data_IF_560612035098
#
_entry.id   IF_560612035098
#
_cell.length_a   1.000
_cell.length_b   1.000
_cell.length_c   1.000
_cell.angle_alpha   90.00
_cell.angle_beta   90.00
_cell.angle_gamma   90.00
#
_symmetry.space_group_name_H-M   'P 1'
#
loop_
_entity.id
_entity.type
_entity.pdbx_description
1 polymer ?
#
# COMPACT_ATOMS: atom_id res chain seq x y z
N UNK A 1 39.06 -11.95 16.89
CA UNK A 1 37.25 -12.01 17.04
C UNK A 1 36.54 -10.73 16.34
N UNK A 2 35.71 -10.77 15.48
CA UNK A 2 35.00 -9.54 15.06
C UNK A 2 34.64 -8.78 16.43
N UNK A 3 34.73 -7.36 16.33
CA UNK A 3 33.96 -6.80 17.27
C UNK A 3 33.07 -6.45 16.67
N UNK A 4 31.97 -6.91 17.65
CA UNK A 4 30.20 -6.38 16.82
C UNK A 4 29.36 -5.01 17.36
N UNK A 5 30.67 -4.41 18.53
CA UNK A 5 29.72 -3.01 18.57
C UNK A 5 29.86 -2.40 17.61
N UNK A 6 30.80 -2.03 16.88
CA UNK A 6 30.43 -0.90 15.63
C UNK A 6 29.55 -1.64 14.57
N UNK A 7 29.00 -2.95 14.26
CA UNK A 7 28.45 -3.38 13.23
C UNK A 7 26.62 -2.80 13.65
N UNK A 8 26.58 -3.36 15.35
CA UNK A 8 25.31 -2.67 15.95
C UNK A 8 24.85 -1.05 16.37
N UNK A 9 26.06 -0.60 15.93
CA UNK A 9 26.23 0.83 15.91
C UNK A 9 25.58 1.50 14.60
N UNK A 10 26.21 0.73 13.61
CA UNK A 10 25.93 1.17 12.42
C UNK A 10 24.35 0.66 12.07
N UNK A 11 24.05 -0.52 12.53
CA UNK A 11 22.55 -0.87 11.98
C UNK A 11 21.60 -0.29 13.10
N UNK A 12 21.76 0.25 14.03
CA UNK A 12 21.05 1.28 14.83
C UNK A 12 20.58 2.47 14.50
N UNK A 13 22.08 3.22 14.02
CA UNK A 13 21.64 4.58 13.36
C UNK A 13 20.90 4.54 12.28
N UNK A 14 21.12 3.38 11.33
CA UNK A 14 20.46 3.01 10.24
C UNK A 14 19.07 2.78 10.11
N UNK A 15 18.74 2.19 11.02
CA UNK A 15 17.64 1.65 10.98
C UNK A 15 16.57 3.22 11.59
N UNK A 16 17.05 3.57 12.68
CA UNK A 16 16.54 4.50 13.04
C UNK A 16 16.70 6.00 11.59
N UNK A 17 17.41 6.38 10.80
CA UNK A 17 17.13 6.72 9.46
C UNK A 17 16.53 6.60 8.77
N UNK A 18 16.01 5.24 8.08
CA UNK A 18 15.44 4.68 7.05
C UNK A 18 13.63 4.96 7.99
N UNK A 19 13.66 4.65 9.04
CA UNK A 19 12.14 4.82 9.53
C UNK A 19 11.87 6.24 9.53
N UNK A 20 12.59 7.20 10.15
CA UNK A 20 12.21 8.72 10.11
C UNK A 20 12.34 9.12 8.10
N UNK A 21 13.06 8.64 7.74
CA UNK A 21 13.04 9.19 6.46
C UNK A 21 11.70 8.99 5.07
N UNK A 22 10.88 7.74 5.43
CA UNK A 22 10.28 6.74 5.08
C UNK A 22 8.74 7.21 6.07
N UNK A 23 8.56 7.34 7.07
CA UNK A 23 7.29 7.88 8.25
C UNK A 23 7.17 9.41 8.26
N UNK A 24 8.34 10.16 7.80
CA UNK A 24 8.13 11.78 7.74
C UNK A 24 8.68 12.73 6.62
N UNK A 25 9.00 11.89 5.67
CA UNK A 25 9.87 12.37 4.66
C UNK A 25 10.68 13.77 5.44
N UNK A 26 11.40 13.74 6.27
CA UNK A 26 12.50 14.41 6.21
C UNK A 26 13.73 14.11 5.33
N UNK A 27 14.28 15.51 5.60
CA UNK A 27 15.76 15.79 4.63
C UNK A 27 16.55 15.19 5.47
N UNK A 28 18.09 15.00 4.82
CA UNK A 28 19.14 14.32 6.11
C UNK A 28 19.78 16.27 6.88
N UNK A 29 19.48 16.93 6.66
CA UNK A 29 20.04 17.96 7.26
C UNK A 29 18.82 17.65 8.28
N UNK A 30 17.32 17.41 8.35
CA UNK A 30 16.56 17.46 9.47
C UNK A 30 16.94 16.29 10.40
N UNK A 31 16.87 15.23 9.91
CA UNK A 31 17.33 14.08 10.59
C UNK A 31 17.86 14.06 11.62
N UNK A 32 19.57 15.06 11.34
CA UNK A 32 21.00 14.88 11.71
C UNK A 32 20.58 16.07 12.78
N UNK A 33 19.28 16.93 12.67
CA UNK A 33 19.70 17.83 13.60
C UNK A 33 18.88 17.03 15.08
N UNK A 34 18.13 15.93 15.38
CA UNK A 34 17.29 15.66 15.96
C UNK A 34 18.78 15.29 16.98
N UNK A 35 17.83 15.85 18.47
CA UNK A 35 19.10 15.67 19.91
C UNK A 35 18.42 15.41 21.06
N UNK A 36 18.90 15.48 21.95
CA UNK A 36 18.28 14.83 23.50
C UNK A 36 17.31 16.13 24.06
N UNK A 37 17.72 17.34 23.77
CA UNK A 37 17.32 18.33 24.65
C UNK A 37 15.65 18.57 24.22
N UNK A 38 14.98 18.95 25.59
CA UNK A 38 13.57 18.78 25.62
C UNK A 38 12.70 19.76 24.52
N UNK A 39 13.52 20.81 23.80
CA UNK A 39 12.77 21.51 22.92
C UNK A 39 12.90 21.01 21.33
N UNK A 40 13.56 20.23 21.46
CA UNK A 40 14.12 18.68 19.86
C UNK A 40 12.82 18.17 20.73
N UNK A 41 12.72 16.92 21.70
CA UNK A 41 11.68 15.74 21.12
C UNK A 41 10.56 16.74 21.85
N UNK A 42 9.20 16.58 21.57
CA UNK A 42 8.24 17.07 21.91
C UNK A 42 7.03 15.71 22.32
N UNK A 43 6.44 15.98 23.09
CA UNK A 43 5.31 14.74 23.97
C UNK A 43 3.94 15.69 24.06
N UNK A 44 3.09 15.31 22.96
CA UNK A 44 1.88 15.87 23.59
C UNK A 44 0.52 15.71 23.56
N UNK A 45 -0.76 15.52 24.32
CA UNK A 45 -1.71 14.88 24.41
C UNK A 45 -2.59 15.54 23.67
N UNK A 46 -3.21 14.57 22.64
CA UNK A 46 -4.28 15.12 21.92
C UNK A 46 -5.42 14.24 22.10
N UNK A 47 -6.67 14.38 22.06
CA UNK A 47 -7.82 14.02 21.85
C UNK A 47 -7.44 12.59 22.90
N UNK A 48 -7.12 12.90 23.94
CA UNK A 48 -6.57 11.04 24.72
C UNK A 48 -5.20 10.52 24.19
N UNK A 49 -4.72 10.43 22.79
CA UNK A 49 -3.74 10.17 22.04
C UNK A 49 -2.67 10.86 22.60
N UNK A 50 -1.34 10.41 22.41
CA UNK A 50 -0.22 10.58 22.66
C UNK A 50 0.25 10.59 21.37
N UNK A 51 1.10 12.14 20.62
CA UNK A 51 1.21 12.78 19.94
C UNK A 51 3.02 12.83 19.93
N UNK A 52 3.62 11.71 19.58
CA UNK A 52 5.22 12.51 19.34
C UNK A 52 5.57 13.57 18.14
N UNK A 53 6.55 14.10 18.14
CA UNK A 53 7.36 14.72 17.42
C UNK A 53 8.69 14.87 17.70
N UNK A 54 9.69 15.62 16.64
CA UNK A 54 10.94 16.34 17.12
C UNK A 54 11.10 17.59 15.54
N UNK A 55 11.07 18.37 16.40
CA UNK A 55 11.99 19.63 15.99
C UNK A 55 13.28 20.10 14.84
N UNK A 56 12.73 20.52 14.00
CA UNK A 56 14.23 20.81 13.19
C UNK A 56 13.69 21.92 12.14
N UNK A 57 14.67 22.88 11.95
CA UNK A 57 14.84 23.48 10.69
C UNK A 57 14.90 22.88 9.10
N UNK A 58 13.64 23.28 8.56
CA UNK A 58 13.76 22.40 7.23
C UNK A 58 14.80 23.46 6.01
N UNK A 59 15.32 22.70 5.27
CA UNK A 59 16.00 22.81 4.09
C UNK A 59 14.99 24.41 3.65
N UNK A 60 16.34 25.35 3.70
CA UNK A 60 15.07 26.61 3.09
C UNK A 60 14.31 27.39 4.30
N UNK A 61 13.89 26.99 5.39
CA UNK A 61 13.95 27.67 6.19
C UNK A 61 14.74 28.25 7.38
N UNK A 62 14.69 29.44 7.76
CA UNK A 62 14.99 29.70 9.16
C UNK A 62 14.37 29.66 10.76
N UNK A 63 13.11 28.99 10.73
CA UNK A 63 12.19 28.54 11.64
C UNK A 63 12.32 27.46 12.10
N UNK A 64 12.32 27.31 13.56
CA UNK A 64 11.68 25.68 13.88
C UNK A 64 10.64 25.41 13.15
N UNK A 65 10.36 23.90 13.02
CA UNK A 65 9.15 23.56 12.49
C UNK A 65 9.31 22.50 13.04
N UNK A 66 8.12 21.32 13.46
CA UNK A 66 7.47 19.85 13.63
C UNK A 66 6.91 19.00 12.84
N UNK A 67 8.39 17.79 12.90
CA UNK A 67 8.20 16.73 12.33
C UNK A 67 7.20 15.73 13.34
N UNK A 68 6.28 15.05 12.68
CA UNK A 68 5.53 14.17 13.38
C UNK A 68 6.17 12.45 13.39
N UNK A 69 6.31 12.40 14.41
CA UNK A 69 6.63 10.72 14.51
C UNK A 69 6.06 9.67 14.85
N UNK A 70 5.60 8.59 14.69
CA UNK A 70 5.25 7.02 15.53
C UNK A 70 5.82 6.63 16.61
N UNK A 71 4.92 5.75 17.42
CA UNK A 71 5.63 5.49 18.75
C UNK A 71 6.96 5.15 18.40
N UNK A 72 7.17 3.88 16.79
CA UNK A 72 7.61 3.01 16.89
C UNK A 72 8.92 3.80 16.26
N UNK A 73 8.97 5.01 15.63
CA UNK A 73 10.47 6.03 15.81
C UNK A 73 11.03 6.79 17.38
N UNK A 74 9.82 6.47 17.59
CA UNK A 74 10.09 7.12 19.25
C UNK A 74 10.80 6.31 20.19
N UNK A 75 10.56 4.96 19.74
CA UNK A 75 11.26 3.30 20.22
C UNK A 75 12.96 3.12 19.79
N UNK A 76 12.85 3.33 18.52
CA UNK A 76 14.23 3.32 17.93
C UNK A 76 14.78 4.85 18.47
N UNK A 77 14.63 5.39 18.67
CA UNK A 77 15.29 6.89 19.26
C UNK A 77 15.46 6.40 20.34
N UNK A 78 15.02 5.47 21.68
CA UNK A 78 15.61 5.31 22.62
C UNK A 78 16.55 4.30 22.58
N UNK A 79 16.11 3.26 21.38
CA UNK A 79 17.53 2.46 21.35
C UNK A 79 18.26 3.30 21.03
N UNK A 80 18.69 4.26 20.25
CA UNK A 80 19.90 5.03 19.76
C UNK A 80 20.22 6.03 21.65
N UNK A 81 19.14 6.22 22.12
CA UNK A 81 19.25 6.71 23.58
C UNK A 81 20.49 5.77 24.58
N UNK A 82 20.33 5.05 24.22
CA UNK A 82 20.63 3.83 25.87
C UNK A 82 21.84 3.46 24.75
N UNK A 83 21.90 2.93 23.77
CA UNK A 83 22.82 2.41 22.62
C UNK A 83 24.59 3.56 23.23
N UNK A 84 23.88 4.78 23.34
CA UNK A 84 25.13 5.69 23.06
C UNK A 84 25.41 6.61 24.42
N UNK A 85 24.62 6.07 25.65
CA UNK A 85 24.87 6.42 27.01
C UNK A 85 25.94 5.04 27.24
N UNK A 86 25.76 3.69 27.07
CA UNK A 86 26.16 2.72 26.92
C UNK A 86 27.76 2.84 26.69
N UNK A 87 27.75 3.21 25.32
CA UNK A 87 29.22 3.84 24.76
C UNK A 87 30.03 4.77 25.51
N UNK A 88 29.12 5.99 25.46
CA UNK A 88 29.84 6.80 26.61
C UNK A 88 30.41 6.58 28.22
N UNK A 89 29.85 5.65 28.60
CA UNK A 89 29.44 5.18 29.68
C UNK A 89 28.84 6.38 30.92
N UNK A 90 27.83 6.64 30.39
CA UNK A 90 27.18 7.90 30.86
C UNK A 90 25.41 8.09 30.92
N UNK A 91 24.72 8.78 31.51
CA UNK A 91 23.79 8.89 31.36
C UNK A 91 23.00 10.19 30.78
N UNK A 92 23.88 11.04 29.97
CA UNK A 92 23.94 11.90 29.46
C UNK A 92 24.86 11.53 28.21
N UNK A 93 23.90 11.76 26.89
CA UNK A 93 25.18 11.98 25.40
C UNK A 93 25.98 13.36 25.78
N UNK A 94 26.89 13.26 25.65
CA UNK A 94 28.10 14.48 25.47
C UNK A 94 27.30 15.46 24.23
N UNK A 95 27.05 16.93 24.49
CA UNK A 95 26.96 17.92 23.33
C UNK A 95 28.14 18.00 22.19
N UNK A 96 28.09 18.10 21.55
CA UNK A 96 28.80 18.20 20.26
C UNK A 96 28.50 19.33 18.99
N UNK A 97 29.19 19.75 18.44
CA UNK A 97 28.85 20.79 17.17
C UNK A 97 28.26 19.90 16.39
N UNK A 98 27.92 20.89 15.23
CA UNK A 98 27.26 20.41 14.45
C UNK A 98 28.11 20.56 13.22
N UNK A 99 27.90 19.42 12.39
CA UNK A 99 29.10 19.18 11.27
C UNK A 99 28.48 19.43 9.80
N UNK A 100 27.15 19.58 9.56
CA UNK A 100 26.79 19.89 8.05
C UNK A 100 26.51 20.81 7.72
N UNK A 101 25.71 21.10 6.75
CA UNK A 101 25.77 22.37 5.49
C UNK A 101 25.45 23.46 5.97
N UNK A 102 24.72 23.30 7.04
CA UNK A 102 23.94 24.72 7.78
C UNK A 102 24.29 24.75 9.51
N UNK A 103 25.69 24.34 9.39
CA UNK A 103 26.24 24.85 11.30
C UNK A 103 26.16 26.18 11.61
N UNK A 104 26.26 27.03 10.58
CA UNK A 104 26.23 28.71 11.22
C UNK A 104 24.43 28.51 11.91
N UNK A 105 23.51 27.94 11.73
CA UNK A 105 22.59 28.43 12.60
C UNK A 105 22.54 27.16 13.75
N UNK A 106 23.59 26.77 14.03
CA UNK A 106 23.97 25.55 14.99
C UNK A 106 25.25 26.04 15.68
N UNK A 107 25.06 27.55 16.19
CA UNK A 107 26.62 27.45 17.37
C UNK A 107 26.68 27.14 18.13
N UNK A 108 26.00 26.65 19.20
CA UNK A 108 26.55 26.03 20.53
C UNK A 108 25.86 24.41 19.90
N UNK A 109 26.80 24.15 20.57
CA UNK A 109 27.05 22.07 20.93
C UNK A 109 25.39 21.71 21.51
N UNK A 110 25.25 20.72 20.89
CA UNK A 110 24.15 19.79 21.33
C UNK A 110 24.30 18.63 21.58
N UNK A 111 23.43 17.92 21.99
CA UNK A 111 23.45 16.49 22.67
C UNK A 111 22.57 15.79 21.06
N UNK A 112 23.26 15.82 20.18
CA UNK A 112 22.86 15.12 18.77
C UNK A 112 23.14 13.49 18.80
N UNK A 113 21.65 13.06 18.69
CA UNK A 113 21.32 11.46 18.55
C UNK A 113 22.74 11.03 17.47
N UNK A 114 22.29 12.04 16.11
CA UNK A 114 23.44 11.03 15.64
C UNK A 114 24.59 11.95 16.03
N UNK A 115 25.18 10.64 16.66
CA UNK A 115 26.99 11.26 17.52
C UNK A 115 28.06 9.81 17.40
N UNK A 116 28.71 9.66 17.22
CA UNK A 116 29.49 8.75 17.98
C UNK A 116 31.33 9.13 17.79
N UNK A 117 31.84 8.85 18.88
CA UNK A 117 33.19 9.16 19.21
C UNK A 117 33.39 10.84 19.61
N UNK A 118 32.34 11.53 20.50
CA UNK A 118 32.11 12.72 21.06
C UNK A 118 32.16 13.61 19.45
N UNK A 119 31.70 12.82 18.25
CA UNK A 119 31.91 13.91 16.77
C UNK A 119 30.19 13.67 16.36
N UNK A 120 29.84 15.11 16.18
CA UNK A 120 28.32 14.52 15.16
C UNK A 120 28.56 13.99 13.77
N UNK A 121 28.02 13.02 13.37
CA UNK A 121 28.01 12.06 12.28
C UNK A 121 28.38 13.17 11.03
N UNK A 122 28.72 13.21 9.83
CA UNK A 122 28.62 13.35 8.15
C UNK A 122 27.73 12.49 7.87
N UNK A 123 27.14 13.24 6.64
CA UNK A 123 25.63 12.38 5.39
C UNK A 123 26.96 11.26 5.15
N UNK A 124 28.29 10.82 5.11
CA UNK A 124 28.85 9.89 4.68
C UNK A 124 28.83 8.39 5.36
N UNK A 125 29.06 8.63 6.58
CA UNK A 125 29.17 7.72 7.42
C UNK A 125 27.83 7.21 7.57
N UNK A 126 26.17 8.00 7.82
CA UNK A 126 25.29 7.71 7.82
C UNK A 126 24.85 6.89 6.84
N UNK A 127 25.01 7.61 5.13
CA UNK A 127 25.30 6.42 4.45
C UNK A 127 25.69 5.33 4.03
N UNK A 128 26.88 4.85 4.60
CA UNK A 128 27.39 3.80 4.74
C UNK A 128 26.48 2.68 5.75
N UNK A 129 26.47 3.53 6.67
CA UNK A 129 25.19 2.56 7.83
C UNK A 129 24.04 2.36 7.55
N UNK A 130 23.34 3.16 6.10
CA UNK A 130 22.19 2.80 6.15
C UNK A 130 22.22 1.95 4.74
N UNK A 131 23.19 1.54 3.94
CA UNK A 131 24.44 0.33 2.67
C UNK A 131 24.51 -0.64 3.20
N UNK A 132 25.04 -0.33 4.83
CA UNK A 132 25.48 -1.44 5.51
C UNK A 132 24.33 -2.45 6.01
N UNK A 133 23.19 -1.25 6.39
CA UNK A 133 21.81 -2.64 6.69
C UNK A 133 20.93 -3.15 5.89
N UNK A 134 21.05 -2.49 4.87
CA UNK A 134 20.45 -2.27 3.21
C UNK A 134 21.27 -3.64 2.52
N UNK A 135 22.65 -4.16 3.48
CA UNK A 135 23.62 -4.74 2.26
C UNK A 135 22.69 -5.95 2.01
N UNK A 136 22.76 -6.47 0.92
CA UNK A 136 21.81 -7.78 0.64
C UNK A 136 20.56 -7.53 -0.50
N UNK A 137 19.87 -6.62 -0.06
CA UNK A 137 18.88 -6.08 -0.36
C UNK A 137 19.14 -5.42 -1.58
N UNK A 138 17.94 -6.23 -3.07
CA UNK A 138 18.10 -5.70 -4.48
C UNK A 138 17.25 -4.68 -4.40
N UNK A 139 17.21 -3.50 -4.94
CA UNK A 139 16.18 -2.76 -5.15
C UNK A 139 16.52 -2.37 -6.96
N UNK A 140 15.37 -2.96 -7.75
CA UNK A 140 16.06 -2.48 -9.66
C UNK A 140 14.74 -1.83 -9.69
N UNK A 141 14.72 -0.80 -11.02
CA UNK A 141 14.00 0.00 -11.49
C UNK A 141 12.97 -1.39 -12.69
N UNK A 142 11.74 -0.98 -13.58
CA UNK A 142 10.68 -1.82 -13.79
C UNK A 142 11.59 -2.31 -15.48
N UNK A 143 12.67 -1.60 -15.55
CA UNK A 143 13.51 -1.95 -16.44
C UNK A 143 14.99 -2.76 -15.98
N UNK A 144 14.66 -3.43 -14.75
CA UNK A 144 15.84 -4.34 -13.69
C UNK A 144 17.25 -3.47 -13.69
N UNK A 145 17.25 -2.26 -13.55
CA UNK A 145 18.71 -1.73 -13.46
C UNK A 145 18.38 -1.20 -11.76
N UNK A 146 19.73 -1.65 -11.47
CA UNK A 146 20.27 -2.07 -9.62
C UNK A 146 20.28 -0.04 -9.55
N UNK A 147 19.06 -0.15 -8.22
CA UNK A 147 18.92 1.33 -7.65
C UNK A 147 19.86 0.90 -6.20
N UNK A 148 20.52 2.03 -5.98
CA UNK A 148 20.93 2.41 -4.57
C UNK A 148 20.13 3.30 -4.05
N UNK A 149 19.81 2.66 -2.67
CA UNK A 149 18.61 3.54 -1.66
C UNK A 149 19.35 5.28 -1.54
N UNK A 150 18.55 6.15 -1.57
CA UNK A 150 19.30 7.33 -1.12
C UNK A 150 18.24 7.67 -0.15
N UNK A 151 18.44 8.83 0.38
CA UNK A 151 17.80 9.81 1.64
C UNK A 151 16.30 10.36 0.39
N UNK A 152 16.81 10.79 -0.28
CA UNK A 152 16.00 11.36 -1.25
C UNK A 152 14.61 10.93 -1.97
N UNK A 153 14.90 9.81 -2.10
CA UNK A 153 14.60 8.65 -3.12
C UNK A 153 13.25 7.60 -1.82
N UNK A 154 14.06 7.44 -0.53
CA UNK A 154 12.51 7.40 0.58
C UNK A 154 11.71 8.76 1.27
N UNK A 155 12.10 9.73 0.70
CA UNK A 155 11.21 11.01 1.04
C UNK A 155 10.73 11.03 -0.05
N UNK A 156 10.86 10.62 -1.11
CA UNK A 156 9.87 10.52 -2.46
C UNK A 156 8.59 9.36 -2.24
N UNK A 157 9.50 7.98 -1.69
CA UNK A 157 8.63 6.89 -1.73
C UNK A 157 7.26 7.59 -0.53
N UNK A 158 7.98 8.16 0.42
CA UNK A 158 6.69 8.07 1.62
C UNK A 158 5.81 9.83 0.75
N UNK A 159 6.21 10.14 0.13
CA UNK A 159 5.14 11.27 -0.49
C UNK A 159 4.11 10.87 -1.41
N UNK A 160 4.79 9.87 -2.27
CA UNK A 160 3.89 8.63 -3.45
C UNK A 160 2.53 8.20 -2.97
N UNK A 161 3.20 7.83 -1.12
CA UNK A 161 2.52 6.94 -0.80
C UNK A 161 1.35 7.54 -0.06
N UNK A 162 2.10 8.58 0.92
CA UNK A 162 0.93 9.58 1.42
C UNK A 162 0.28 10.24 0.36
N UNK A 163 -0.31 10.71 -0.92
CA UNK A 163 -0.73 11.15 -1.89
C UNK A 163 -1.16 10.13 -2.52
N UNK A 164 -1.27 8.88 -3.14
CA UNK A 164 -1.12 8.37 -4.02
C UNK A 164 -2.13 7.10 -3.35
N UNK A 165 -1.59 6.52 -2.37
CA UNK A 165 -2.43 5.15 -1.88
C UNK A 165 -3.03 5.86 -0.52
N UNK A 166 -2.89 6.60 0.64
CA UNK A 166 -3.37 7.27 1.65
C UNK A 166 -4.48 8.11 1.15
N UNK A 167 -4.28 9.05 -0.06
CA UNK A 167 -5.13 9.41 -0.48
C UNK A 167 -5.30 11.21 0.27
N UNK A 168 -4.25 11.62 1.12
CA UNK A 168 -4.08 12.51 1.50
C UNK A 168 -3.81 14.14 1.22
N UNK A 169 -4.58 15.04 1.30
CA UNK A 169 -4.74 15.98 0.74
C UNK A 169 -3.50 17.22 0.16
N UNK A 170 -2.89 17.03 -0.78
CA UNK A 170 -1.66 17.55 -1.16
C UNK A 170 -1.36 18.83 -0.47
N UNK A 171 -2.17 20.07 0.08
CA UNK A 171 -2.15 20.65 1.20
C UNK A 171 -1.54 20.67 2.44
N UNK A 172 -2.01 19.20 3.07
CA UNK A 172 -1.84 18.64 4.08
C UNK A 172 -0.17 18.26 4.00
N UNK A 173 0.08 16.89 3.22
CA UNK A 173 1.53 16.77 2.31
C UNK A 173 2.49 17.83 1.82
N UNK A 174 1.77 18.87 1.39
CA UNK A 174 2.86 19.92 1.63
C UNK A 174 3.24 20.60 2.74
N UNK A 175 3.01 20.84 3.34
CA UNK A 175 3.06 20.93 5.43
C UNK A 175 3.78 19.94 5.84
N UNK A 176 3.36 18.38 5.53
CA UNK A 176 4.32 17.80 6.30
C UNK A 176 5.21 17.65 5.93
N UNK A 177 5.61 17.68 4.53
CA UNK A 177 7.22 17.86 3.72
C UNK A 177 7.72 19.14 3.81
N UNK A 178 7.18 20.27 4.69
CA UNK A 178 7.80 21.76 4.73
C UNK A 178 8.28 22.10 3.19
N UNK A 179 7.08 21.98 2.07
CA UNK A 179 7.86 22.92 0.77
C UNK A 179 7.48 24.05 1.23
N UNK A 180 8.00 24.84 0.07
CA UNK A 180 8.08 26.56 -0.20
C UNK A 180 6.94 26.36 -1.40
N UNK A 181 6.94 25.84 -1.99
CA UNK A 181 6.27 25.81 -3.43
C UNK A 181 5.15 24.93 -3.34
N UNK A 182 3.78 24.74 -3.27
CA UNK A 182 2.68 23.27 -3.20
C UNK A 182 2.83 23.12 -4.92
N UNK A 183 3.16 23.60 -5.64
CA UNK A 183 3.23 23.01 -7.10
C UNK A 183 4.21 22.18 -7.04
N UNK A 184 5.51 21.83 -6.64
CA UNK A 184 6.69 21.18 -6.38
C UNK A 184 5.71 19.34 -5.76
N UNK A 185 4.71 20.11 -5.04
CA UNK A 185 3.53 18.59 -4.66
C UNK A 185 3.06 18.34 -6.09
N UNK A 186 2.63 18.38 -6.95
CA UNK A 186 2.24 18.24 -8.12
C UNK A 186 2.99 16.78 -8.56
N UNK A 187 4.48 17.24 -8.75
CA UNK A 187 4.83 15.89 -8.78
C UNK A 187 4.78 14.73 -8.47
N UNK A 188 3.99 14.63 -7.67
CA UNK A 188 3.78 13.59 -6.41
C UNK A 188 2.45 12.90 -6.59
N UNK A 189 1.66 13.57 -7.70
CA UNK A 189 0.81 13.21 -7.53
C UNK A 189 0.27 12.56 -9.42
N UNK A 190 1.93 12.71 -9.78
CA UNK A 190 1.42 12.28 -11.09
C UNK A 190 1.66 10.82 -10.94
N UNK A 191 0.52 10.25 -11.83
CA UNK A 191 0.10 8.80 -11.47
C UNK A 191 1.15 7.55 -12.13
N UNK A 192 1.29 6.26 -11.64
CA UNK A 192 2.64 6.09 -11.88
C UNK A 192 1.66 4.75 -13.15
N UNK A 193 2.51 4.70 -13.96
CA UNK A 193 1.88 3.88 -15.40
C UNK A 193 1.29 2.47 -14.86
N UNK A 194 1.49 2.24 -13.99
CA UNK A 194 0.69 0.82 -13.01
C UNK A 194 -0.47 1.22 -12.88
N UNK A 195 -0.41 2.72 -11.88
CA UNK A 195 -1.80 3.16 -11.57
C UNK A 195 -2.77 3.44 -12.85
N UNK A 196 -2.06 4.37 -13.33
CA UNK A 196 -2.68 4.68 -15.01
C UNK A 196 -3.46 3.37 -16.24
N UNK A 197 -3.04 2.48 -15.85
CA UNK A 197 -3.30 1.14 -16.35
C UNK A 197 -4.71 0.56 -14.77
N UNK A 198 -4.31 0.78 -13.87
CA UNK A 198 -5.89 0.26 -12.99
C UNK A 198 -6.03 1.04 -12.91
N UNK A 199 -6.39 2.74 -12.93
CA UNK A 199 -7.71 3.45 -12.79
C UNK A 199 -8.37 3.55 -14.08
N UNK A 200 -7.68 3.25 -15.35
CA UNK A 200 -8.38 3.40 -16.96
C UNK A 200 -8.76 1.76 -17.05
N UNK A 201 -8.04 0.58 -16.19
CA UNK A 201 -8.97 -0.82 -16.14
C UNK A 201 -10.05 -0.39 -15.22
N UNK A 202 -10.04 0.38 -14.18
CA UNK A 202 -11.28 0.47 -13.08
C UNK A 202 -12.47 1.20 -13.93
N UNK A 203 -11.91 2.16 -14.63
CA UNK A 203 -12.75 3.35 -15.21
C UNK A 203 -13.32 2.58 -16.62
N UNK A 204 -12.94 1.31 -17.28
CA UNK A 204 -13.52 0.38 -18.38
C UNK A 204 -14.48 -0.24 -17.58
N UNK A 205 -14.03 -0.84 -16.39
CA UNK A 205 -15.30 -1.51 -15.70
C UNK A 205 -16.39 -0.70 -15.06
N UNK A 206 -16.12 0.32 -14.95
CA UNK A 206 -17.35 0.97 -14.47
C UNK A 206 -17.88 1.68 -15.33
N UNK A 207 -17.24 1.75 -16.80
CA UNK A 207 -18.29 2.22 -18.42
C UNK A 207 -18.91 1.10 -18.94
N UNK A 208 -18.15 -0.05 -18.96
CA UNK A 208 -18.69 -1.09 -18.82
C UNK A 208 -20.13 -1.42 -18.27
N UNK A 209 -19.61 -1.39 -16.63
CA UNK A 209 -20.88 -0.99 -15.86
C UNK A 209 -22.44 -0.56 -16.20
N UNK A 210 -21.86 0.72 -16.81
CA UNK A 210 -22.86 1.73 -17.30
C UNK A 210 -23.70 1.64 -18.21
N UNK A 211 -23.02 1.48 -19.26
CA UNK A 211 -23.42 1.07 -20.85
C UNK A 211 -23.88 -0.80 -20.14
N UNK A 212 -25.14 -0.77 -20.26
CA UNK A 212 -25.91 -1.98 -20.05
C UNK A 212 -25.93 -2.84 -21.24
N UNK A 213 -24.58 -3.18 -21.64
CA UNK A 213 -24.54 -4.24 -22.56
C UNK A 213 -24.65 -5.77 -21.71
N UNK A 214 -24.82 -5.85 -20.53
CA UNK A 214 -24.50 -6.87 -19.68
C UNK A 214 -26.02 -8.03 -20.39
N UNK A 215 -27.13 -7.58 -20.50
CA UNK A 215 -27.77 -8.22 -21.58
C UNK A 215 -27.50 -8.52 -22.99
N UNK A 216 -26.11 -8.14 -23.64
CA UNK A 216 -25.63 -8.33 -24.67
C UNK A 216 -24.27 -8.60 -24.54
N UNK A 217 -23.81 -9.33 -23.93
CA UNK A 217 -22.31 -9.90 -24.12
C UNK A 217 -22.39 -11.02 -22.50
N UNK A 218 -23.39 -12.13 -22.62
CA UNK A 218 -23.25 -12.85 -22.51
C UNK A 218 -22.31 -13.47 -23.09
N UNK A 219 -21.25 -14.27 -21.80
CA UNK A 219 -20.19 -14.80 -22.27
C UNK A 219 -20.60 -16.49 -22.89
N UNK A 220 -20.02 -16.59 -24.14
CA UNK A 220 -20.35 -17.85 -24.92
C UNK A 220 -19.81 -19.00 -23.94
N UNK A 221 -20.74 -20.82 -24.28
CA UNK A 221 -19.94 -21.87 -23.37
C UNK A 221 -18.29 -21.74 -23.83
N UNK A 222 -17.85 -21.83 -25.24
CA UNK A 222 -16.74 -21.95 -25.63
C UNK A 222 -15.17 -20.91 -25.04
N UNK A 223 -15.97 -19.39 -24.45
CA UNK A 223 -15.56 -18.55 -24.07
C UNK A 223 -15.20 -19.11 -22.78
N UNK A 224 -15.73 -19.66 -22.23
CA UNK A 224 -15.62 -20.15 -20.42
C UNK A 224 -14.92 -21.14 -20.79
N UNK A 225 -14.86 -22.30 -21.69
CA UNK A 225 -14.07 -23.17 -21.39
C UNK A 225 -12.63 -22.61 -21.95
N UNK A 226 -12.71 -22.09 -22.53
CA UNK A 226 -11.29 -21.54 -22.99
C UNK A 226 -10.84 -21.15 -21.95
N UNK A 227 -11.17 -20.21 -20.88
CA UNK A 227 -10.85 -19.54 -20.02
C UNK A 227 -10.58 -20.72 -18.34
N UNK A 228 -11.03 -21.56 -18.54
CA UNK A 228 -10.88 -22.75 -17.99
C UNK A 228 -9.97 -23.57 -18.10
N UNK A 229 -9.86 -24.21 -19.15
CA UNK A 229 -8.73 -25.04 -19.84
C UNK A 229 -7.44 -24.52 -19.71
N UNK A 230 -7.14 -23.00 -20.11
CA UNK A 230 -5.71 -22.42 -20.07
C UNK A 230 -5.45 -22.11 -18.57
N UNK A 231 -6.72 -22.47 -17.90
CA UNK A 231 -6.35 -22.13 -16.29
C UNK A 231 -5.48 -23.33 -15.81
N UNK A 232 -6.55 -24.23 -16.40
CA UNK A 232 -5.96 -25.82 -15.98
C UNK A 232 -4.54 -25.90 -16.33
N UNK A 233 -4.01 -24.88 -17.38
CA UNK A 233 -2.76 -25.46 -17.59
C UNK A 233 -1.46 -24.65 -17.17
N UNK A 234 -1.81 -23.63 -16.43
CA UNK A 234 -0.87 -22.82 -15.67
C UNK A 234 -0.43 -23.09 -13.95
N UNK A 235 -2.04 -23.74 -13.17
CA UNK A 235 -1.81 -23.46 -11.48
C UNK A 235 -3.24 -24.43 -11.13
N UNK A 236 -2.88 -25.58 -10.54
CA UNK A 236 -4.05 -26.36 -9.85
C UNK A 236 -4.59 -26.19 -8.56
N UNK A 237 -5.11 -24.50 -8.36
CA UNK A 237 -5.39 -24.59 -7.02
C UNK A 237 -7.09 -23.65 -7.63
N UNK A 238 -8.25 -24.61 -7.78
CA UNK A 238 -9.45 -23.91 -7.93
C UNK A 238 -9.99 -23.50 -6.22
N UNK A 239 -9.88 -22.26 -6.48
CA UNK A 239 -11.02 -21.73 -5.21
C UNK A 239 -12.39 -21.94 -5.64
N UNK A 240 -13.07 -23.01 -4.96
CA UNK A 240 -14.52 -23.34 -5.08
C UNK A 240 -15.20 -21.83 -4.18
N UNK A 241 -16.37 -21.17 -4.90
CA UNK A 241 -16.54 -20.02 -4.57
C UNK A 241 -18.14 -19.97 -4.66
N UNK A 242 -19.04 -18.93 -4.19
CA UNK A 242 -20.98 -19.27 -4.22
C UNK A 242 -21.04 -18.79 -6.21
N UNK A 243 -21.53 -20.25 -6.46
CA UNK A 243 -22.18 -20.59 -7.68
C UNK A 243 -21.13 -20.97 -8.69
N UNK A 244 -19.63 -21.45 -8.25
CA UNK A 244 -18.47 -21.65 -9.36
C UNK A 244 -17.36 -21.76 -8.79
N UNK A 245 -16.21 -21.78 -9.85
CA UNK A 245 -14.89 -21.36 -9.39
C UNK A 245 -14.09 -20.50 -9.69
N UNK A 246 -13.44 -19.93 -9.09
CA UNK A 246 -12.37 -18.79 -9.16
C UNK A 246 -11.23 -19.12 -9.66
N UNK A 247 -10.60 -18.38 -10.86
CA UNK A 247 -9.69 -18.67 -11.88
C UNK A 247 -8.61 -17.72 -11.70
N UNK A 248 -9.01 -16.79 -10.50
CA UNK A 248 -7.85 -15.74 -10.14
C UNK A 248 -6.60 -16.62 -9.87
N UNK A 249 -5.37 -16.58 -10.52
CA UNK A 249 -3.79 -17.06 -10.03
C UNK A 249 -3.05 -15.89 -8.72
N UNK A 250 -3.78 -14.70 -8.50
CA UNK A 250 -3.21 -13.64 -7.48
C UNK A 250 -4.41 -13.03 -6.49
N UNK A 251 -3.36 -12.27 -5.68
CA UNK A 251 -4.75 -12.13 -4.95
C UNK A 251 -6.22 -11.07 -5.65
N UNK A 252 -6.81 -11.37 -4.79
CA UNK A 252 -8.37 -11.22 -5.23
C UNK A 252 -8.02 -9.27 -5.59
N UNK A 253 -8.53 -9.25 -6.50
CA UNK A 253 -9.38 -7.65 -6.30
C UNK A 253 -10.28 -7.11 -6.10
N UNK A 254 -11.53 -7.88 -5.80
CA UNK A 254 -12.48 -7.75 -5.37
C UNK A 254 -13.03 -8.14 -4.26
N UNK A 255 -11.96 -8.13 -3.72
CA UNK A 255 -11.81 -8.34 -2.17
C UNK A 255 -12.91 -9.63 -1.51
N UNK A 256 -13.04 -10.66 -2.20
CA UNK A 256 -13.92 -11.42 -1.98
C UNK A 256 -15.52 -11.74 -2.44
N UNK A 257 -15.61 -10.75 -3.11
CA UNK A 257 -16.94 -10.60 -3.78
C UNK A 257 -17.22 -11.22 -5.09
N UNK A 258 -17.61 -12.67 -4.45
CA UNK A 258 -17.62 -13.44 -5.64
C UNK A 258 -19.10 -13.79 -6.66
N UNK A 259 -19.68 -12.61 -6.31
CA UNK A 259 -21.03 -12.61 -7.20
C UNK A 259 -21.00 -11.91 -8.16
N UNK A 260 -21.21 -12.36 -9.17
CA UNK A 260 -20.84 -11.09 -10.36
C UNK A 260 -19.58 -11.08 -11.04
N UNK A 261 -18.31 -11.64 -10.42
CA UNK A 261 -17.05 -11.70 -10.65
C UNK A 261 -16.96 -11.93 -11.92
N UNK A 262 -16.54 -11.13 -12.69
CA UNK A 262 -16.05 -11.79 -14.25
C UNK A 262 -14.37 -12.96 -14.09
N UNK A 263 -13.78 -13.11 -13.18
CA UNK A 263 -12.56 -13.92 -12.73
C UNK A 263 -13.81 -15.16 -12.44
N UNK A 264 -14.68 -15.40 -11.91
CA UNK A 264 -15.60 -16.45 -11.57
C UNK A 264 -15.88 -17.39 -12.82
N UNK A 265 -15.93 -18.53 -13.35
CA UNK A 265 -16.61 -19.39 -13.72
C UNK A 265 -17.79 -19.75 -13.50
N UNK A 266 -19.07 -19.53 -13.42
CA UNK A 266 -20.18 -20.73 -12.94
C UNK A 266 -20.51 -22.03 -13.55
N UNK A 267 -20.65 -22.64 -12.61
CA UNK A 267 -20.44 -24.19 -12.61
C UNK A 267 -22.18 -24.75 -12.37
N UNK A 268 -22.91 -25.69 -13.63
CA UNK A 268 -24.19 -25.98 -13.25
C UNK A 268 -24.24 -27.11 -12.24
N UNK A 269 -23.34 -27.49 -11.65
CA UNK A 269 -23.38 -28.49 -10.06
C UNK A 269 -23.45 -27.38 -8.74
N UNK A 270 -23.52 -26.02 -9.02
CA UNK A 270 -23.71 -25.42 -8.03
C UNK A 270 -24.73 -24.23 -8.56
N UNK A 271 -25.35 -24.73 -9.21
CA UNK A 271 -26.58 -23.57 -9.46
C UNK A 271 -27.72 -23.35 -8.43
N UNK A 272 -27.54 -24.56 -7.34
CA UNK A 272 -28.64 -24.26 -6.53
C UNK A 272 -28.32 -23.43 -5.18
N UNK A 273 -27.08 -22.83 -5.49
CA UNK A 273 -26.52 -22.10 -4.56
C UNK A 273 -27.24 -20.72 -5.00
N UNK A 274 -26.87 -20.77 -6.46
CA UNK A 274 -27.64 -18.76 -6.77
C UNK A 274 -29.19 -18.80 -6.62
N UNK A 275 -29.72 -19.63 -6.84
CA UNK A 275 -31.22 -20.25 -6.20
C UNK A 275 -31.48 -19.56 -5.08
N UNK A 276 -30.64 -20.04 -4.04
CA UNK A 276 -30.41 -19.74 -2.64
C UNK A 276 -29.96 -18.67 -2.38
N UNK A 277 -29.14 -17.99 -3.23
CA UNK A 277 -28.72 -15.72 -3.09
C UNK A 277 -30.38 -15.45 -3.64
N UNK A 278 -30.52 -15.38 -4.75
CA UNK A 278 -32.18 -15.57 -5.20
C UNK A 278 -32.86 -14.99 -4.03
N UNK A 279 -33.29 -16.20 -3.07
CA UNK A 279 -33.96 -16.22 -2.17
C UNK A 279 -33.85 -15.21 -1.15
N UNK A 280 -32.29 -15.21 -0.58
CA UNK A 280 -32.42 -14.60 0.26
C UNK A 280 -32.40 -13.30 0.17
N UNK A 281 -31.66 -12.52 -0.89
CA UNK A 281 -32.04 -11.30 -1.49
C UNK A 281 -33.36 -10.65 -1.35
N UNK A 282 -34.40 -11.23 -2.10
CA UNK A 282 -35.65 -11.11 -1.54
C UNK A 282 -35.92 -11.05 -0.26
N UNK A 283 -35.70 -11.83 0.76
CA UNK A 283 -35.84 -11.49 2.54
C UNK A 283 -34.97 -10.29 2.81
N UNK A 284 -34.11 -9.90 2.16
CA UNK A 284 -33.09 -8.62 2.69
C UNK A 284 -33.66 -7.29 2.08
N UNK A 285 -34.28 -7.79 0.68
CA UNK A 285 -35.10 -6.42 0.11
C UNK A 285 -36.22 -5.88 1.23
N UNK A 286 -36.85 -6.96 1.71
CA UNK A 286 -37.88 -6.94 2.19
C UNK A 286 -38.12 -6.50 3.87
N UNK A 287 -37.16 -6.68 4.12
CA UNK A 287 -36.41 -6.50 5.67
C UNK A 287 -36.02 -4.63 5.42
N UNK A 288 -35.23 -4.77 4.78
CA UNK A 288 -34.41 -3.11 4.57
C UNK A 288 -35.36 -2.01 3.83
N UNK A 289 -36.28 -2.63 3.12
CA UNK A 289 -37.39 -1.60 2.96
C UNK A 289 -38.34 -1.29 3.99
N UNK A 290 -38.48 -2.13 5.13
CA UNK A 290 -39.52 -2.33 6.74
C UNK A 290 -38.36 -0.85 7.21
N UNK A 291 -36.55 -1.23 6.97
CA UNK A 291 -36.45 0.01 7.75
C UNK A 291 -36.08 0.70 7.18
N UNK A 292 -36.62 1.41 6.12
CA UNK A 292 -36.24 2.57 5.39
C UNK A 292 -34.74 2.27 5.15
N UNK A 293 -33.91 1.39 4.84
CA UNK A 293 -32.73 1.68 4.47
C UNK A 293 -32.56 1.45 2.95
N UNK A 294 -33.05 2.46 2.20
CA UNK A 294 -32.74 2.41 0.37
C UNK A 294 -31.90 1.90 -0.22
N UNK A 295 -30.22 1.91 0.44
CA UNK A 295 -28.94 1.67 -0.26
C UNK A 295 -29.03 0.35 0.21
N UNK A 296 -29.46 -0.05 1.23
CA UNK A 296 -29.00 -1.47 1.51
C UNK A 296 -30.21 -2.56 0.14
N UNK A 297 -31.61 -1.84 0.35
CA UNK A 297 -32.28 -2.15 -0.69
C UNK A 297 -32.15 -2.14 -2.24
N UNK A 298 -31.02 -1.17 -2.55
CA UNK A 298 -30.53 -1.42 -3.79
C UNK A 298 -29.07 -2.78 -3.73
N UNK A 299 -28.61 -2.26 -3.00
CA UNK A 299 -27.22 -3.78 -2.65
C UNK A 299 -28.12 -5.53 -2.81
N UNK A 300 -29.29 -5.39 -2.32
CA UNK A 300 -30.25 -6.46 -2.28
C UNK A 300 -30.75 -6.81 -3.62
N UNK A 301 -31.41 -5.99 -4.76
CA UNK A 301 -31.32 -5.99 -5.89
C UNK A 301 -30.59 -6.42 -6.69
N UNK A 302 -29.61 -5.75 -6.83
CA UNK A 302 -27.94 -5.59 -7.53
C UNK A 302 -27.64 -7.16 -7.24
N UNK A 303 -27.34 -7.75 -5.73
CA UNK A 303 -27.36 -9.10 -5.67
C UNK A 303 -28.06 -10.11 -6.19
N UNK A 304 -29.58 -9.99 -6.67
CA UNK A 304 -30.22 -10.40 -7.32
C UNK A 304 -30.18 -10.49 -8.49
N UNK A 305 -30.21 -9.24 -9.54
CA UNK A 305 -29.30 -9.16 -10.85
C UNK A 305 -28.25 -10.35 -10.97
N UNK A 306 -27.13 -10.19 -10.39
CA UNK A 306 -25.81 -10.87 -10.86
C UNK A 306 -26.24 -12.32 -10.62
N UNK A 307 -26.91 -13.04 -9.82
CA UNK A 307 -27.29 -14.13 -9.36
C UNK A 307 -27.55 -14.85 -10.42
N UNK A 308 -29.19 -13.83 -10.96
CA UNK A 308 -29.75 -14.24 -11.97
C UNK A 308 -29.12 -14.33 -13.56
N UNK A 309 -27.66 -13.13 -13.78
CA UNK A 309 -27.05 -13.09 -14.91
C UNK A 309 -26.31 -14.66 -15.00
N UNK A 310 -25.99 -14.87 -14.03
CA UNK A 310 -24.90 -16.40 -13.64
C UNK A 310 -25.54 -17.60 -14.13
N UNK A 311 -27.53 -17.49 -13.64
CA UNK A 311 -27.75 -18.53 -14.08
C UNK A 311 -27.95 -18.38 -15.36
N UNK A 312 -28.31 -17.37 -16.47
CA UNK A 312 -28.28 -17.20 -17.51
C UNK A 312 -26.81 -18.34 -18.29
N UNK A 313 -26.01 -17.61 -17.88
CA UNK A 313 -24.61 -18.23 -18.30
C UNK A 313 -24.37 -20.21 -18.07
N UNK A 314 -24.61 -19.83 -17.17
CA UNK A 314 -25.03 -21.54 -16.86
C UNK A 314 -26.01 -22.61 -17.71
N UNK A 315 -26.94 -22.12 -17.62
CA UNK A 315 -28.03 -22.36 -18.97
C UNK A 315 -27.47 -22.89 -20.27
N UNK A 316 -26.53 -21.33 -20.99
CA UNK A 316 -25.73 -21.52 -22.03
C UNK A 316 -24.67 -22.87 -22.11
N UNK A 317 -24.17 -23.22 -20.69
CA UNK A 317 -23.28 -23.90 -20.85
C UNK A 317 -24.05 -24.98 -20.81
N UNK A 318 -24.98 -25.46 -20.18
CA UNK A 318 -26.32 -26.70 -20.15
C UNK A 318 -26.62 -26.83 -21.60
N UNK A 319 -26.98 -26.32 -22.37
CA UNK A 319 -27.25 -26.09 -23.75
C UNK A 319 -25.56 -26.33 -24.63
N UNK A 320 -24.92 -26.00 -24.36
CA UNK A 320 -23.64 -26.34 -25.16
C UNK A 320 -23.43 -27.77 -25.19
N UNK A 321 -23.21 -27.79 -24.06
CA UNK A 321 -22.98 -29.80 -23.11
C UNK A 321 -23.95 -30.79 -23.97
N UNK A 322 -25.31 -30.66 -23.96
CA UNK A 322 -26.48 -30.72 -24.69
C UNK A 322 -25.79 -31.27 -26.36
N UNK A 323 -25.47 -30.20 -26.71
CA UNK A 323 -25.50 -30.06 -27.91
C UNK A 323 -23.81 -30.82 -28.88
N UNK A 324 -22.79 -30.67 -27.80
CA UNK A 324 -21.84 -31.52 -28.31
C UNK A 324 -21.86 -33.22 -27.79
N UNK A 325 -22.81 -33.23 -27.05
CA UNK A 325 -23.43 -35.06 -26.82
C UNK A 325 -24.38 -35.71 -27.75
N UNK A 326 -25.06 -34.37 -28.64
CA UNK A 326 -26.02 -34.71 -30.14
C UNK A 326 -25.44 -35.70 -31.08
N UNK A 327 -25.95 -36.99 -31.31
CA UNK A 327 -25.96 -37.78 -32.74
C UNK A 327 -26.60 -37.34 -33.44
N UNK A 328 -26.47 -36.52 -34.76
CA UNK A 328 -27.53 -36.24 -35.95
C UNK A 328 -28.23 -37.58 -36.63
N UNK A 329 -29.18 -37.78 -35.99
CA UNK A 329 -30.26 -38.77 -37.09
C UNK A 329 -29.96 -38.91 -38.25
N UNK A 330 -29.18 -39.27 -39.13
CA UNK A 330 -28.60 -39.22 -40.25
C UNK A 330 -29.94 -39.94 -41.11
N UNK A 331 -30.88 -39.56 -41.62
CA UNK A 331 -31.90 -40.50 -42.27
C UNK A 331 -31.70 -39.91 -43.99
N UNK A 332 -31.12 -41.29 -44.37
CA UNK A 332 -30.59 -41.42 -45.50
C UNK A 332 -32.24 -41.64 -46.30
N UNK A 333 -32.16 -40.61 -47.19
CA UNK A 333 -33.41 -40.93 -48.12
C UNK A 333 -32.88 -41.68 -49.09
N UNK A 334 -33.54 -42.34 -49.77
CA UNK A 334 -33.42 -43.86 -51.08
C UNK A 334 -33.16 -42.69 -52.03
#
# INVERSE_FOLDING_TARGET
MFDVEPIYVACTFALLAIDVFTTTGARLNELLQINSTRECIQIKKVKEKLHYSFRAIPKGRDKVEEFYISKQTMEYIQIVLRMLKEHYQSDKIPSVEYRYSRRHLFPEPKPYYFQYQNKAMKHTCLYSCIKFLLHAMRFETQEGTPVTVKSHLLRHAFATEAVQRQKIPLDIVAKVLHQRDVNVTSYYSAPTPTQIAQAVGELHDVIASYVDIDEAILRSPEELQRELDDHNSKVGVFNKVLGGSCVTDYICPTKMACLGCKAKIPEPEQEHELHEVIKLSKDMEERFTKMGLDVEVKKAKEMRKQARIELKEIELIKQHREELHYEPIIRTNK
#
